data_IF_211788741974
#
_entry.id   IF_211788741974
#
_cell.length_a   1.000
_cell.length_b   1.000
_cell.length_c   1.000
_cell.angle_alpha   90.00
_cell.angle_beta   90.00
_cell.angle_gamma   90.00
#
_symmetry.space_group_name_H-M   'P 1'
#
loop_
_entity.id
_entity.type
_entity.pdbx_description
1 polymer ?
#
# COMPACT_ATOMS: atom_id res chain seq x y z
N UNK A 1 44.57 14.92 12.37
CA UNK A 1 43.19 15.74 12.08
C UNK A 1 43.00 17.21 12.52
N UNK A 2 41.81 17.71 11.97
CA UNK A 2 42.14 18.85 12.24
C UNK A 2 41.40 19.38 13.58
N UNK A 3 42.21 20.66 14.51
CA UNK A 3 42.15 20.92 15.78
C UNK A 3 40.16 20.98 16.40
N UNK A 4 39.82 21.42 15.46
CA UNK A 4 38.08 21.72 14.79
C UNK A 4 37.40 20.05 14.79
N UNK A 5 37.98 18.99 14.41
CA UNK A 5 37.11 17.76 14.13
C UNK A 5 37.95 17.44 15.76
N UNK A 6 38.91 17.13 16.11
CA UNK A 6 39.99 16.24 17.18
C UNK A 6 38.40 17.00 18.74
N UNK A 7 38.47 18.39 18.72
CA UNK A 7 37.02 19.21 19.86
C UNK A 7 35.93 18.31 19.79
N UNK A 8 35.35 18.17 18.20
CA UNK A 8 33.77 17.80 18.19
C UNK A 8 33.90 16.55 18.60
N UNK A 9 34.90 15.28 18.04
CA UNK A 9 35.48 14.11 18.68
C UNK A 9 35.11 13.74 20.42
N UNK A 10 36.14 14.70 21.04
CA UNK A 10 35.76 14.65 22.53
C UNK A 10 34.85 15.43 23.03
N UNK A 11 34.15 15.96 22.45
CA UNK A 11 32.11 16.27 22.59
C UNK A 11 31.65 15.30 22.21
N UNK A 12 31.58 14.61 21.02
CA UNK A 12 30.90 13.33 21.19
C UNK A 12 30.91 12.41 22.13
N UNK A 13 32.45 12.01 22.65
CA UNK A 13 32.38 11.22 23.53
C UNK A 13 31.98 11.55 24.89
N UNK A 14 32.34 12.43 25.73
CA UNK A 14 31.81 13.82 26.11
C UNK A 14 30.05 12.88 26.50
N UNK A 15 29.18 13.21 24.80
CA UNK A 15 28.29 13.44 24.73
C UNK A 15 27.26 11.48 25.28
N UNK A 16 28.59 10.73 24.82
CA UNK A 16 28.16 9.26 24.90
C UNK A 16 28.26 8.32 26.29
N UNK A 17 29.42 9.34 26.87
CA UNK A 17 29.54 8.78 28.26
C UNK A 17 28.24 9.48 29.17
N UNK A 18 28.07 10.63 28.95
CA UNK A 18 26.83 11.72 29.41
C UNK A 18 25.37 10.84 29.47
N UNK A 19 25.12 10.46 28.10
CA UNK A 19 24.00 9.34 27.60
C UNK A 19 24.22 8.42 28.90
N UNK A 20 24.87 7.30 28.53
CA UNK A 20 24.88 5.93 29.46
C UNK A 20 25.09 5.99 30.80
N UNK A 21 25.76 7.29 31.53
CA UNK A 21 25.10 7.75 32.96
C UNK A 21 23.92 7.59 33.31
N UNK A 22 23.19 8.19 32.57
CA UNK A 22 21.32 8.53 32.16
C UNK A 22 20.78 7.17 31.27
N UNK A 23 21.20 5.98 30.81
CA UNK A 23 20.99 4.86 30.19
C UNK A 23 19.42 4.44 30.23
N UNK A 24 19.17 4.67 31.17
CA UNK A 24 17.40 4.27 31.36
C UNK A 24 16.50 5.33 31.05
N UNK A 25 16.48 6.43 31.50
CA UNK A 25 16.21 7.81 30.51
C UNK A 25 16.17 7.99 29.35
N UNK A 26 17.82 7.61 28.87
CA UNK A 26 17.63 7.77 27.70
C UNK A 26 17.36 7.04 26.82
N UNK A 27 17.15 5.61 27.14
CA UNK A 27 16.30 4.27 26.45
C UNK A 27 15.16 4.24 26.47
N UNK A 28 14.40 5.38 27.58
CA UNK A 28 13.01 5.18 27.31
C UNK A 28 12.66 6.20 26.35
N UNK A 29 13.23 7.31 26.38
CA UNK A 29 12.79 8.38 25.26
C UNK A 29 13.42 8.05 23.91
N UNK A 30 14.57 6.97 23.75
CA UNK A 30 14.85 6.60 22.10
C UNK A 30 13.61 5.60 22.03
N UNK A 31 13.40 4.69 22.55
CA UNK A 31 12.20 3.58 23.09
C UNK A 31 11.08 4.18 22.28
N UNK A 32 10.36 5.31 23.29
CA UNK A 32 8.84 5.84 22.72
C UNK A 32 9.64 6.71 21.46
N UNK A 33 10.41 7.11 20.91
CA UNK A 33 11.02 8.13 19.67
C UNK A 33 10.44 6.78 18.63
N UNK A 34 11.14 5.64 19.00
CA UNK A 34 11.35 5.14 17.83
C UNK A 34 10.28 4.15 17.40
N UNK A 35 9.28 3.92 18.48
CA UNK A 35 7.98 3.15 17.75
C UNK A 35 7.02 4.54 17.61
N UNK A 36 6.73 5.70 17.71
CA UNK A 36 6.63 6.60 16.96
C UNK A 36 6.66 6.56 15.39
N UNK A 37 8.47 6.67 15.21
CA UNK A 37 8.78 6.87 13.70
C UNK A 37 8.42 5.24 12.97
N UNK A 38 8.68 3.92 13.62
CA UNK A 38 8.03 3.05 13.60
C UNK A 38 6.42 2.50 12.82
N UNK A 39 5.86 3.73 13.74
CA UNK A 39 4.08 3.50 13.49
C UNK A 39 4.48 4.47 11.77
N UNK A 40 4.91 5.35 12.51
CA UNK A 40 4.41 6.45 10.43
C UNK A 40 5.17 5.53 9.25
N UNK A 41 6.58 5.01 9.16
CA UNK A 41 7.19 4.64 8.57
C UNK A 41 6.92 3.33 7.80
N UNK A 42 6.13 2.32 9.09
CA UNK A 42 5.36 0.87 8.64
C UNK A 42 3.93 1.32 7.84
N UNK A 43 3.34 2.20 8.53
CA UNK A 43 2.16 2.82 7.69
C UNK A 43 2.58 2.94 6.43
N UNK A 44 3.57 4.27 5.99
CA UNK A 44 3.19 4.99 4.61
C UNK A 44 4.25 3.88 4.04
N UNK A 45 5.12 2.54 4.19
CA UNK A 45 5.66 2.12 3.80
C UNK A 45 5.17 1.03 3.01
N UNK A 46 3.82 0.56 3.59
CA UNK A 46 2.58 -0.26 3.35
C UNK A 46 1.47 0.01 2.25
N UNK A 47 1.51 1.47 2.39
CA UNK A 47 0.37 2.06 1.74
C UNK A 47 1.40 2.55 -0.07
N UNK A 48 2.44 3.11 0.47
CA UNK A 48 3.45 3.04 -0.83
C UNK A 48 3.54 1.65 -1.87
N UNK A 49 3.68 0.34 -1.02
CA UNK A 49 3.82 -1.11 -1.37
C UNK A 49 2.58 -1.20 -2.09
N UNK A 50 1.47 -1.80 -1.38
CA UNK A 50 -0.10 -1.62 -2.28
C UNK A 50 -0.32 -0.71 -3.05
N UNK A 51 0.02 0.84 -3.16
CA UNK A 51 0.02 1.42 -4.74
C UNK A 51 1.23 0.89 -5.43
N UNK A 52 2.22 0.39 -5.68
CA UNK A 52 3.09 0.58 -6.30
C UNK A 52 2.85 -1.19 -7.06
N UNK A 53 1.90 -2.14 -6.15
CA UNK A 53 1.50 -3.57 -6.52
C UNK A 53 0.66 -3.04 -7.61
N UNK A 54 -0.62 -2.12 -7.20
CA UNK A 54 -1.54 -1.87 -7.70
C UNK A 54 -1.55 -1.58 -9.12
N UNK A 55 -0.48 -0.28 -9.56
CA UNK A 55 -0.13 0.15 -10.49
C UNK A 55 0.48 -0.53 -11.53
N UNK A 56 1.56 -1.43 -10.87
CA UNK A 56 2.29 -2.83 -11.76
C UNK A 56 1.20 -3.53 -12.45
N UNK A 57 0.14 -4.24 -11.36
CA UNK A 57 -0.90 -5.32 -11.69
C UNK A 57 -2.06 -4.57 -13.08
N UNK A 58 -2.06 -3.09 -12.78
CA UNK A 58 -2.83 -2.33 -13.50
C UNK A 58 -2.41 -2.45 -15.07
N UNK A 59 -0.84 -2.58 -15.12
CA UNK A 59 -0.52 -2.15 -16.29
C UNK A 59 -0.83 -3.56 -17.51
N UNK A 60 -1.58 -4.87 -16.78
CA UNK A 60 -2.04 -5.75 -17.40
C UNK A 60 -3.67 -5.42 -17.54
N UNK A 61 -4.38 -4.56 -17.25
CA UNK A 61 -5.88 -4.34 -17.69
C UNK A 61 -5.63 -4.07 -19.00
N UNK A 62 -7.01 -4.37 -19.69
CA UNK A 62 -7.42 -3.64 -20.88
C UNK A 62 -7.74 -2.02 -21.09
N UNK A 63 -7.41 -1.56 -22.26
CA UNK A 63 -6.73 0.00 -22.24
C UNK A 63 -8.03 0.53 -22.37
N UNK A 64 -8.98 -0.11 -22.74
CA UNK A 64 -10.67 0.72 -22.70
C UNK A 64 -11.61 -0.46 -22.27
N UNK A 65 -12.11 -0.49 -21.62
CA UNK A 65 -13.87 -0.78 -20.82
C UNK A 65 -14.86 -0.23 -21.26
N UNK A 66 -15.72 -1.20 -21.82
CA UNK A 66 -17.19 -0.24 -22.32
C UNK A 66 -18.30 -1.18 -21.50
N UNK A 67 -18.98 -0.39 -20.78
CA UNK A 67 -20.22 -1.14 -20.10
C UNK A 67 -21.74 -0.22 -20.10
N UNK A 68 -22.51 -0.80 -20.86
CA UNK A 68 -23.91 -0.38 -20.90
C UNK A 68 -24.75 -0.31 -19.95
N UNK A 69 -25.04 1.41 -19.42
CA UNK A 69 -26.03 1.90 -18.31
C UNK A 69 -27.19 2.27 -18.83
N UNK A 70 -27.96 1.69 -17.41
CA UNK A 70 -29.28 2.38 -18.10
C UNK A 70 -29.71 2.52 -16.30
N UNK A 71 -30.86 3.70 -16.27
CA UNK A 71 -31.27 4.02 -15.17
C UNK A 71 -29.48 4.09 -14.13
N UNK A 72 -28.70 4.43 -14.51
CA UNK A 72 -27.33 4.82 -13.56
C UNK A 72 -26.30 3.27 -13.15
N UNK A 73 -27.70 2.08 -13.24
CA UNK A 73 -27.17 0.90 -13.57
C UNK A 73 -26.46 -0.19 -14.23
N UNK A 74 -25.52 -0.70 -14.23
CA UNK A 74 -24.59 -1.93 -15.60
C UNK A 74 -25.60 -2.42 -16.13
N UNK A 75 -26.07 -2.97 -17.32
CA UNK A 75 -27.05 -4.04 -18.03
C UNK A 75 -26.17 -4.68 -18.60
N UNK A 76 -26.72 -5.86 -18.89
CA UNK A 76 -25.68 -6.58 -19.99
C UNK A 76 -25.93 -5.97 -21.15
N UNK A 77 -24.61 -5.83 -22.12
CA UNK A 77 -24.28 -5.35 -23.25
C UNK A 77 -24.63 -5.89 -24.72
N UNK A 78 -25.51 -5.87 -25.38
CA UNK A 78 -25.56 -6.69 -26.79
C UNK A 78 -24.07 -6.94 -27.86
N UNK A 79 -24.15 -8.21 -28.17
CA UNK A 79 -22.97 -8.58 -29.10
C UNK A 79 -22.94 -7.92 -30.36
N UNK A 80 -23.80 -7.53 -31.09
CA UNK A 80 -23.81 -6.25 -32.09
C UNK A 80 -23.18 -4.93 -31.66
N UNK A 81 -23.08 -4.49 -30.77
CA UNK A 81 -22.28 -3.46 -30.53
C UNK A 81 -21.05 -3.54 -30.69
N UNK A 82 -20.01 -4.69 -30.55
CA UNK A 82 -19.48 -4.12 -31.22
C UNK A 82 -18.72 -4.12 -32.84
N UNK A 83 -20.07 -4.25 -34.06
CA UNK A 83 -20.09 -4.15 -34.63
C UNK A 83 -19.80 -2.95 -34.99
N UNK A 84 -20.11 -1.99 -34.30
CA UNK A 84 -20.18 -0.56 -34.34
C UNK A 84 -18.99 -0.04 -34.37
N UNK A 85 -17.85 -0.89 -33.52
CA UNK A 85 -16.43 -0.35 -33.31
C UNK A 85 -15.92 -0.31 -34.42
N UNK A 86 -16.14 -1.54 -35.62
CA UNK A 86 -14.86 -1.59 -36.45
C UNK A 86 -14.59 -0.52 -37.19
N UNK A 87 -15.00 0.70 -37.69
CA UNK A 87 -14.63 1.40 -38.08
C UNK A 87 -14.37 2.65 -37.25
N UNK A 88 -13.61 2.17 -36.00
CA UNK A 88 -12.67 3.14 -35.15
C UNK A 88 -11.07 2.28 -35.61
N UNK A 89 -10.77 3.22 -36.76
CA UNK A 89 -9.13 2.93 -36.34
C UNK A 89 -8.24 3.40 -35.55
N UNK A 90 -7.62 2.45 -35.05
CA UNK A 90 -6.80 2.22 -34.29
C UNK A 90 -6.76 0.99 -32.67
N UNK A 91 -8.04 0.63 -32.88
CA UNK A 91 -8.99 -0.09 -32.00
C UNK A 91 -8.17 -1.93 -32.65
N UNK A 92 -6.73 -2.15 -31.81
CA UNK A 92 -6.80 -3.50 -32.49
C UNK A 92 -7.62 -4.77 -32.17
N UNK A 93 -8.44 -5.16 -30.99
CA UNK A 93 -9.22 -5.75 -30.40
C UNK A 93 -10.37 -5.59 -29.82
N UNK A 94 -11.37 -5.78 -29.91
CA UNK A 94 -12.41 -6.30 -28.84
C UNK A 94 -12.63 -7.66 -28.31
N UNK A 95 -13.48 -7.46 -27.26
CA UNK A 95 -12.88 -8.84 -26.96
C UNK A 95 -14.59 -9.04 -25.92
N UNK A 96 -15.17 -9.70 -25.83
CA UNK A 96 -16.44 -9.85 -25.04
C UNK A 96 -16.00 -10.33 -23.75
N UNK A 97 -16.39 -9.97 -22.43
CA UNK A 97 -16.06 -10.44 -20.91
C UNK A 97 -17.58 -10.63 -20.32
N UNK A 98 -17.94 -11.87 -19.89
CA UNK A 98 -18.64 -11.85 -18.81
C UNK A 98 -18.33 -11.98 -16.69
N UNK A 99 -18.71 -10.93 -16.57
CA UNK A 99 -18.39 -10.88 -15.15
C UNK A 99 -18.89 -10.73 -13.98
N UNK A 100 -19.29 -11.44 -13.31
CA UNK A 100 -20.40 -11.21 -12.14
C UNK A 100 -19.60 -12.14 -10.84
N UNK A 101 -20.31 -11.57 -9.56
CA UNK A 101 -20.38 -12.06 -8.29
C UNK A 101 -20.84 -13.29 -8.36
N UNK A 102 -20.38 -14.58 -7.20
CA UNK A 102 -21.06 -15.35 -6.92
C UNK A 102 -20.90 -15.70 -5.23
N UNK A 103 -22.13 -15.49 -4.97
CA UNK A 103 -22.28 -15.45 -2.97
C UNK A 103 -22.23 -16.51 -2.74
N UNK A 104 -21.06 -17.43 -2.10
CA UNK A 104 -21.52 -18.53 -1.20
C UNK A 104 -21.84 -18.72 0.19
N UNK A 105 -23.37 -19.44 -0.18
CA UNK A 105 -23.86 -19.00 1.59
C UNK A 105 -23.50 -19.56 2.82
N UNK A 106 -22.62 -20.78 2.24
CA UNK A 106 -21.58 -21.83 3.36
C UNK A 106 -20.78 -20.98 4.19
N UNK A 107 -19.65 -20.29 3.32
CA UNK A 107 -18.42 -19.39 4.14
C UNK A 107 -19.02 -17.79 4.23
N UNK A 108 -20.21 -17.52 3.78
CA UNK A 108 -20.49 -15.89 3.09
C UNK A 108 -19.58 -14.87 2.36
N UNK A 109 -18.36 -15.68 1.75
CA UNK A 109 -17.75 -15.68 0.88
C UNK A 109 -18.53 -14.71 -0.70
N UNK A 110 -18.35 -13.17 -1.31
CA UNK A 110 -18.59 -13.22 -2.56
C UNK A 110 -17.30 -13.07 -3.17
N UNK A 111 -17.20 -14.43 -4.20
CA UNK A 111 -15.74 -14.81 -5.43
C UNK A 111 -16.47 -13.86 -6.97
N UNK A 112 -15.63 -13.81 -6.95
CA UNK A 112 -15.45 -13.13 -8.41
C UNK A 112 -15.30 -13.37 -9.71
N UNK A 113 -16.49 -14.14 -10.16
CA UNK A 113 -16.37 -14.97 -11.42
C UNK A 113 -15.93 -14.04 -12.61
N UNK A 114 -14.92 -14.47 -13.31
CA UNK A 114 -14.55 -13.97 -14.92
C UNK A 114 -14.16 -14.62 -15.97
N UNK A 115 -15.22 -14.10 -16.75
CA UNK A 115 -15.56 -15.08 -18.20
C UNK A 115 -14.86 -14.66 -19.09
N UNK A 116 -13.95 -15.43 -19.93
CA UNK A 116 -13.12 -14.61 -21.26
C UNK A 116 -12.64 -15.93 -22.03
N UNK A 117 -12.85 -15.31 -23.52
CA UNK A 117 -12.29 -15.77 -24.54
C UNK A 117 -10.95 -15.37 -24.54
N UNK A 118 -9.81 -16.19 -23.74
CA UNK A 118 -8.41 -16.53 -23.58
C UNK A 118 -7.72 -16.34 -24.67
N UNK A 119 -8.05 -17.00 -25.82
CA UNK A 119 -7.58 -17.26 -26.90
C UNK A 119 -7.53 -15.81 -28.34
N UNK A 120 -8.56 -14.87 -27.79
CA UNK A 120 -9.08 -13.77 -28.49
C UNK A 120 -7.97 -12.40 -28.20
N UNK A 121 -7.24 -13.05 -26.77
CA UNK A 121 -7.00 -11.70 -26.25
C UNK A 121 -5.28 -11.68 -26.61
N UNK A 122 -5.24 -10.13 -27.26
CA UNK A 122 -3.41 -9.71 -27.77
C UNK A 122 -2.18 -10.29 -26.84
N UNK A 123 -2.94 -10.37 -25.37
CA UNK A 123 -1.96 -10.75 -23.99
C UNK A 123 -2.00 -12.30 -23.26
N UNK A 124 -3.14 -13.13 -23.98
CA UNK A 124 -3.09 -13.93 -23.89
C UNK A 124 -2.03 -14.81 -22.86
N UNK A 125 -0.79 -14.79 -23.92
CA UNK A 125 1.03 -15.31 -23.00
C UNK A 125 1.31 -14.54 -21.74
N UNK A 126 1.08 -13.57 -21.54
CA UNK A 126 1.15 -13.01 -20.10
C UNK A 126 -0.16 -13.36 -18.55
N UNK A 127 -1.39 -13.49 -19.48
CA UNK A 127 -2.39 -14.95 -18.32
C UNK A 127 -1.69 -16.18 -17.91
N UNK A 128 -0.61 -17.05 -18.76
CA UNK A 128 -0.11 -18.10 -18.90
C UNK A 128 1.28 -17.86 -17.86
N UNK A 129 1.64 -16.66 -17.40
CA UNK A 129 2.42 -16.25 -16.60
C UNK A 129 1.85 -16.18 -15.28
N UNK A 130 1.18 -15.57 -15.38
CA UNK A 130 -0.05 -15.63 -14.14
C UNK A 130 -0.68 -16.67 -13.35
N UNK A 131 -0.85 -17.77 -13.87
CA UNK A 131 -0.97 -19.27 -13.70
C UNK A 131 -0.02 -20.20 -13.68
N UNK A 132 -0.55 -20.81 -12.50
CA UNK A 132 0.24 -21.85 -12.77
C UNK A 132 -0.59 -23.05 -12.74
N UNK A 133 -0.52 -23.96 -13.93
CA UNK A 133 -1.14 -24.97 -14.14
C UNK A 133 -1.57 -24.46 -15.92
N UNK A 134 -2.59 -25.43 -16.23
CA UNK A 134 -3.48 -24.87 -17.71
C UNK A 134 -4.59 -23.69 -17.45
N UNK A 135 -4.78 -22.92 -18.67
CA UNK A 135 -5.84 -22.03 -18.62
C UNK A 135 -7.22 -22.50 -19.00
N UNK A 136 -8.32 -22.17 -18.56
CA UNK A 136 -9.23 -22.70 -19.61
C UNK A 136 -9.51 -22.80 -20.37
N UNK A 137 -9.57 -23.65 -21.56
CA UNK A 137 -10.07 -23.27 -23.08
C UNK A 137 -11.42 -23.71 -23.46
N UNK A 138 -11.71 -23.29 -24.47
CA UNK A 138 -12.87 -23.19 -25.51
C UNK A 138 -13.58 -25.12 -25.37
N UNK A 139 -11.94 -26.19 -25.30
CA UNK A 139 -12.15 -27.08 -25.50
C UNK A 139 -12.63 -28.03 -24.26
N UNK A 140 -12.34 -27.37 -23.30
CA UNK A 140 -12.76 -28.26 -21.99
C UNK A 140 -13.57 -27.35 -21.16
N UNK A 141 -14.84 -28.09 -21.07
CA UNK A 141 -16.05 -27.61 -20.71
C UNK A 141 -15.97 -28.04 -19.17
N UNK A 142 -16.09 -26.85 -18.87
CA UNK A 142 -16.20 -26.26 -17.22
C UNK A 142 -15.31 -26.14 -16.08
N UNK A 143 -13.63 -25.76 -17.28
CA UNK A 143 -12.26 -25.91 -17.10
C UNK A 143 -11.87 -24.54 -16.52
N UNK A 144 -11.62 -24.27 -14.85
CA UNK A 144 -11.62 -23.34 -14.06
C UNK A 144 -10.34 -22.83 -13.57
N UNK A 145 -9.40 -21.82 -13.26
CA UNK A 145 -8.40 -20.93 -12.35
C UNK A 145 -9.19 -20.65 -11.82
N UNK A 146 -8.52 -20.79 -10.30
CA UNK A 146 -8.84 -20.30 -9.20
C UNK A 146 -7.90 -19.36 -8.39
N UNK A 147 -8.28 -18.54 -7.82
CA UNK A 147 -7.55 -17.34 -6.39
C UNK A 147 -7.45 -18.42 -5.44
N UNK A 148 -6.56 -18.19 -5.09
CA UNK A 148 -5.58 -18.92 -3.78
C UNK A 148 -6.54 -18.87 -2.81
N UNK A 149 -7.48 -17.98 -2.11
CA UNK A 149 -8.14 -17.88 -0.87
C UNK A 149 -9.44 -18.47 -1.39
N UNK A 150 -9.55 -18.44 -2.94
CA UNK A 150 -11.15 -19.58 -3.16
C UNK A 150 -10.84 -20.59 -2.73
N UNK A 151 -9.74 -21.09 -3.12
CA UNK A 151 -8.80 -22.45 -2.68
C UNK A 151 -9.36 -23.25 -1.67
N UNK A 152 -8.32 -22.13 -0.52
CA UNK A 152 -8.93 -22.20 0.66
C UNK A 152 -10.11 -22.41 1.34
N UNK A 153 -11.47 -21.22 0.81
CA UNK A 153 -12.55 -21.19 1.42
C UNK A 153 -13.66 -21.98 0.97
N UNK A 154 -13.38 -22.53 0.04
CA UNK A 154 -13.97 -24.06 -0.46
C UNK A 154 -13.56 -25.05 0.12
N UNK A 155 -12.42 -25.38 0.74
CA UNK A 155 -12.13 -26.29 1.82
C UNK A 155 -11.87 -27.93 0.83
N UNK A 156 -11.58 -27.43 0.04
CA UNK A 156 -11.36 -28.28 -1.33
C UNK A 156 -10.44 -29.84 -0.81
N UNK A 157 -9.58 -29.67 -0.23
CA UNK A 157 -9.04 -30.53 0.59
C UNK A 157 -8.12 -31.82 -0.83
N UNK A 158 -7.79 -30.75 -1.68
CA UNK A 158 -7.45 -31.96 -2.81
C UNK A 158 -8.41 -32.11 -4.04
N UNK A 159 -9.49 -31.98 -3.89
CA UNK A 159 -10.08 -32.19 -4.83
C UNK A 159 -9.92 -31.34 -5.81
N UNK A 160 -10.12 -31.18 -7.26
CA UNK A 160 -10.42 -31.17 -8.33
C UNK A 160 -11.35 -30.58 -8.93
N UNK A 161 -12.82 -31.23 -8.63
CA UNK A 161 -13.91 -31.14 -8.88
C UNK A 161 -14.79 -30.51 -8.09
N UNK A 162 -15.50 -29.42 -8.16
CA UNK A 162 -16.87 -28.93 -7.40
C UNK A 162 -17.98 -28.06 -8.48
N UNK A 163 -19.14 -28.42 -7.71
CA UNK A 163 -19.89 -27.74 -8.33
C UNK A 163 -20.75 -26.67 -8.08
N UNK A 164 -21.02 -25.33 -8.87
CA UNK A 164 -21.51 -23.92 -8.21
C UNK A 164 -23.28 -24.17 -8.43
N UNK A 165 -23.89 -23.33 -7.78
CA UNK A 165 -25.09 -23.48 -8.55
C UNK A 165 -25.21 -22.34 -9.37
N UNK A 166 -26.22 -22.27 -10.90
CA UNK A 166 -27.08 -21.63 -11.45
C UNK A 166 -27.87 -20.96 -11.03
N UNK A 167 -28.65 -20.08 -11.41
CA UNK A 167 -29.67 -19.00 -10.83
C UNK A 167 -30.49 -19.73 -11.00
N UNK A 168 -30.95 -21.08 -11.60
CA UNK A 168 -31.87 -22.09 -11.60
C UNK A 168 -31.84 -22.99 -10.15
N UNK A 169 -31.13 -22.91 -9.26
CA UNK A 169 -30.68 -24.02 -8.93
C UNK A 169 -30.41 -24.98 -9.00
N UNK A 170 -29.77 -25.82 -10.50
CA UNK A 170 -29.23 -26.38 -10.76
C UNK A 170 -27.63 -26.53 -10.39
N UNK A 171 -27.14 -27.66 -10.69
CA UNK A 171 -25.18 -27.42 -10.04
C UNK A 171 -24.78 -27.21 -11.65
N UNK A 172 -23.99 -26.58 -11.68
CA UNK A 172 -22.99 -26.50 -12.70
C UNK A 172 -21.20 -27.35 -12.30
N UNK A 173 -20.89 -28.38 -12.95
CA UNK A 173 -19.81 -29.18 -12.24
C UNK A 173 -18.49 -28.05 -12.93
N UNK A 174 -17.47 -28.10 -12.36
CA UNK A 174 -16.70 -27.58 -12.73
C UNK A 174 -14.99 -28.37 -12.34
N UNK A 175 -14.43 -27.61 -12.89
CA UNK A 175 -12.60 -28.52 -12.76
C UNK A 175 -11.76 -27.46 -12.55
N UNK A 176 -10.66 -27.87 -11.46
CA UNK A 176 -9.33 -26.97 -11.20
C UNK A 176 -8.39 -27.19 -12.07
N UNK A 177 -8.06 -26.41 -13.35
CA UNK A 177 -6.96 -26.85 -14.43
C UNK A 177 -5.80 -26.00 -14.11
N UNK A 178 -6.02 -24.96 -13.06
CA UNK A 178 -4.76 -24.49 -12.77
C UNK A 178 -5.17 -23.03 -11.48
N UNK A 179 -4.00 -22.23 -11.22
CA UNK A 179 -4.49 -21.60 -9.99
C UNK A 179 -3.36 -20.22 -10.37
N UNK A 180 -4.11 -19.16 -9.54
CA UNK A 180 -3.65 -18.26 -9.67
C UNK A 180 -1.90 -18.01 -9.17
N UNK A 181 -1.05 -17.09 -9.31
CA UNK A 181 0.79 -17.24 -8.88
C UNK A 181 0.46 -16.52 -7.82
N UNK A 182 0.75 -17.06 -6.65
CA UNK A 182 0.98 -15.87 -5.29
C UNK A 182 0.87 -15.07 -5.01
N UNK A 183 2.11 -14.52 -6.49
CA UNK A 183 2.40 -13.18 -7.13
C UNK A 183 0.94 -11.68 -7.30
N UNK A 184 0.39 -12.69 -8.16
CA UNK A 184 -1.01 -11.74 -8.04
C UNK A 184 -2.44 -11.48 -7.17
N UNK A 185 -1.92 -12.43 -6.08
CA UNK A 185 -3.08 -12.81 -5.11
C UNK A 185 -3.69 -11.34 -4.49
N UNK A 186 -3.38 -10.44 -4.02
CA UNK A 186 -3.54 -8.78 -3.86
C UNK A 186 -5.22 -9.09 -5.20
N UNK A 187 -4.80 -9.03 -6.34
CA UNK A 187 -5.82 -8.55 -7.30
C UNK A 187 -6.18 -10.10 -7.78
N UNK A 188 -5.94 -11.61 -7.46
CA UNK A 188 -6.71 -12.71 -7.66
C UNK A 188 -7.12 -13.31 -6.81
N UNK A 189 -7.15 -13.07 -5.20
CA UNK A 189 -7.24 -13.86 -4.33
C UNK A 189 -8.96 -14.04 -4.16
N UNK A 190 -9.92 -13.74 -5.10
CA UNK A 190 -11.61 -13.92 -4.63
C UNK A 190 -11.86 -14.58 -6.21
N UNK A 191 -10.98 -14.39 -7.47
CA UNK A 191 -11.11 -14.91 -8.41
C UNK A 191 -11.25 -16.34 -8.92
N UNK A 192 -12.57 -16.62 -9.65
CA UNK A 192 -12.68 -17.51 -10.38
C UNK A 192 -12.65 -17.10 -11.98
N UNK A 193 -11.84 -18.31 -12.80
CA UNK A 193 -11.48 -17.47 -14.10
C UNK A 193 -11.54 -18.68 -14.87
N UNK A 194 -12.56 -18.63 -15.90
CA UNK A 194 -13.40 -19.50 -16.43
C UNK A 194 -13.38 -19.26 -17.85
N UNK A 195 -13.66 -20.20 -19.42
CA UNK A 195 -14.20 -20.07 -20.79
C UNK A 195 -15.36 -18.91 -20.85
N UNK A 196 -15.64 -17.85 -21.78
CA UNK A 196 -16.88 -17.21 -22.11
C UNK A 196 -17.93 -18.22 -21.88
N UNK A 197 -17.87 -19.54 -22.29
CA UNK A 197 -19.23 -20.25 -22.65
C UNK A 197 -19.51 -20.74 -21.13
N UNK A 198 -18.64 -21.27 -20.43
CA UNK A 198 -18.85 -21.75 -18.94
C UNK A 198 -19.52 -20.38 -18.11
N UNK A 199 -19.00 -19.36 -18.37
CA UNK A 199 -19.57 -18.07 -17.76
C UNK A 199 -20.66 -17.98 -18.29
N UNK A 200 -20.96 -17.85 -19.29
CA UNK A 200 -22.57 -18.18 -19.96
C UNK A 200 -23.59 -19.08 -19.16
N UNK A 201 -22.74 -20.18 -19.44
CA UNK A 201 -23.83 -21.30 -18.65
C UNK A 201 -24.35 -21.22 -16.90
N UNK A 202 -23.10 -20.36 -16.03
CA UNK A 202 -22.74 -20.32 -14.55
C UNK A 202 -23.79 -19.07 -14.23
N UNK A 203 -23.99 -18.22 -15.26
CA UNK A 203 -24.98 -16.79 -14.73
C UNK A 203 -26.41 -17.33 -15.62
N UNK A 204 -26.79 -18.71 -16.43
CA UNK A 204 -27.81 -18.72 -17.25
C UNK A 204 -27.78 -17.10 -18.32
N UNK A 205 -27.25 -16.71 -18.84
CA UNK A 205 -26.42 -15.57 -19.50
C UNK A 205 -26.86 -15.85 -21.28
N UNK A 206 -27.94 -14.66 -21.80
CA UNK A 206 -27.98 -14.62 -22.91
C UNK A 206 -27.42 -14.99 -24.23
N UNK A 207 -26.92 -16.02 -25.33
CA UNK A 207 -25.97 -15.83 -25.71
C UNK A 207 -25.41 -14.77 -26.96
N UNK A 208 -26.84 -13.84 -26.99
CA UNK A 208 -26.53 -12.36 -27.62
C UNK A 208 -25.93 -11.16 -27.01
N UNK A 209 -25.51 -11.83 -25.45
CA UNK A 209 -25.19 -10.62 -24.48
C UNK A 209 -23.70 -10.71 -23.52
N UNK A 210 -23.25 -9.82 -23.40
CA UNK A 210 -21.89 -10.05 -22.04
C UNK A 210 -22.03 -8.77 -21.29
N UNK A 211 -21.41 -9.19 -20.17
CA UNK A 211 -21.78 -7.57 -19.05
C UNK A 211 -20.70 -6.71 -19.61
N UNK A 212 -19.55 -6.93 -20.21
CA UNK A 212 -18.53 -5.24 -21.18
C UNK A 212 -17.63 -5.99 -21.62
N UNK A 213 -17.62 -4.97 -22.45
CA UNK A 213 -16.10 -5.64 -23.73
C UNK A 213 -15.23 -5.07 -23.03
N UNK A 214 -13.64 -5.15 -23.19
CA UNK A 214 -12.48 -5.26 -23.31
C UNK A 214 -12.18 -4.56 -24.74
N UNK A 215 -11.91 -3.50 -25.10
CA UNK A 215 -11.26 -2.96 -26.02
C UNK A 215 -9.59 -2.72 -25.54
N UNK A 216 -8.50 -2.93 -26.95
CA UNK A 216 -7.03 -2.96 -27.05
C UNK A 216 -7.03 -1.77 -28.01
N UNK A 217 -5.95 -1.49 -27.83
CA UNK A 217 -5.71 -0.52 -28.49
C UNK A 217 -4.50 -0.14 -29.42
N UNK A 218 -4.01 -0.26 -30.50
CA UNK A 218 -2.36 -0.22 -30.94
C UNK A 218 -1.74 0.45 -30.51
N UNK A 219 -2.10 1.63 -30.37
CA UNK A 219 -1.21 2.97 -29.78
C UNK A 219 -1.65 3.77 -28.53
N UNK A 220 -1.27 3.54 -27.43
CA UNK A 220 -1.61 3.56 -26.14
C UNK A 220 -1.57 5.37 -26.11
N UNK A 221 -1.06 6.45 -26.93
CA UNK A 221 -1.39 7.85 -26.85
C UNK A 221 -2.50 8.24 -27.50
N UNK A 222 -3.09 7.11 -28.17
CA UNK A 222 -4.62 7.62 -28.63
C UNK A 222 -5.55 6.82 -27.77
N UNK A 223 -5.86 6.00 -26.68
CA UNK A 223 -6.87 5.49 -26.25
C UNK A 223 -7.99 6.67 -25.96
N UNK A 224 -7.00 7.27 -25.48
CA UNK A 224 -8.09 8.95 -24.68
C UNK A 224 -9.08 9.59 -25.79
N UNK A 225 -8.31 9.79 -27.28
CA UNK A 225 -9.21 9.57 -28.37
C UNK A 225 -10.15 8.56 -28.63
N UNK A 226 -9.43 7.62 -28.80
CA UNK A 226 -10.56 6.42 -29.19
C UNK A 226 -11.73 6.40 -28.54
N UNK A 227 -11.25 6.62 -27.20
CA UNK A 227 -12.40 6.41 -26.04
C UNK A 227 -13.46 7.71 -26.01
N UNK A 228 -13.70 8.70 -27.17
CA UNK A 228 -14.34 10.29 -26.76
C UNK A 228 -14.83 9.36 -28.64
N UNK A 229 -14.24 8.88 -29.12
CA UNK A 229 -14.87 8.26 -30.48
C UNK A 229 -16.10 7.34 -30.16
N UNK A 230 -15.66 6.31 -28.84
CA UNK A 230 -16.66 5.04 -28.55
C UNK A 230 -17.63 5.67 -27.82
N UNK A 231 -17.85 6.66 -27.22
CA UNK A 231 -18.50 7.64 -26.40
C UNK A 231 -19.77 8.22 -26.92
N UNK A 232 -19.46 9.12 -27.67
CA UNK A 232 -19.80 9.30 -28.97
C UNK A 232 -20.92 8.36 -30.11
N UNK A 233 -20.27 7.05 -30.37
CA UNK A 233 -21.05 5.90 -31.32
C UNK A 233 -21.89 5.66 -30.41
N UNK A 234 -21.70 5.21 -29.21
CA UNK A 234 -22.39 4.44 -28.08
C UNK A 234 -22.76 5.05 -26.95
N UNK A 235 -24.02 5.95 -26.95
CA UNK A 235 -23.96 6.90 -25.78
C UNK A 235 -24.54 6.61 -24.44
N UNK A 236 -25.18 5.45 -24.74
CA UNK A 236 -25.87 4.25 -23.24
C UNK A 236 -25.08 3.68 -22.57
N UNK A 237 -23.53 3.81 -23.09
CA UNK A 237 -22.58 3.20 -22.48
C UNK A 237 -21.23 4.30 -21.45
N UNK A 238 -20.80 3.61 -20.61
CA UNK A 238 -19.65 3.79 -19.51
C UNK A 238 -19.04 3.74 -20.36
N UNK A 239 -17.61 4.54 -20.99
CA UNK A 239 -16.70 4.24 -21.54
C UNK A 239 -15.13 4.74 -20.18
N UNK A 240 -14.91 3.55 -20.00
CA UNK A 240 -13.64 3.15 -18.60
C UNK A 240 -12.16 3.55 -19.53
N UNK A 241 -11.37 4.34 -19.27
CA UNK A 241 -9.75 4.21 -20.04
C UNK A 241 -9.20 3.25 -18.73
N UNK A 242 -8.42 2.71 -18.73
CA UNK A 242 -7.24 2.21 -18.13
C UNK A 242 -6.68 3.28 -17.11
N UNK A 243 -5.69 4.52 -17.54
CA UNK A 243 -5.62 5.53 -16.81
C UNK A 243 -6.96 5.45 -15.44
N UNK A 244 -8.60 5.91 -15.81
CA UNK A 244 -9.22 6.25 -15.34
C UNK A 244 -9.83 5.14 -14.15
N UNK A 245 -9.32 3.89 -14.48
CA UNK A 245 -9.28 2.61 -13.82
C UNK A 245 -8.23 3.10 -12.45
N UNK A 246 -6.53 3.12 -13.14
CA UNK A 246 -5.52 3.29 -12.10
C UNK A 246 -6.06 4.70 -11.18
N UNK A 247 -6.67 5.72 -11.63
CA UNK A 247 -6.89 7.11 -11.00
C UNK A 247 -7.96 6.43 -9.73
N UNK A 248 -8.58 5.76 -10.28
CA UNK A 248 -9.85 5.02 -9.02
C UNK A 248 -8.96 4.35 -7.67
N UNK A 249 -8.42 3.47 -8.27
CA UNK A 249 -7.59 3.03 -7.36
C UNK A 249 -6.78 3.49 -6.47
N UNK A 250 -5.74 4.94 -7.07
CA UNK A 250 -5.38 5.51 -6.11
C UNK A 250 -5.65 6.61 -5.29
N UNK A 251 -7.14 7.31 -5.76
CA UNK A 251 -7.93 7.85 -4.96
C UNK A 251 -8.52 7.03 -3.84
N UNK A 252 -9.23 5.49 -4.05
CA UNK A 252 -9.40 5.08 -2.98
C UNK A 252 -8.17 4.56 -1.84
N UNK A 253 -7.20 4.22 -2.13
CA UNK A 253 -5.90 3.77 -1.11
C UNK A 253 -5.62 5.19 -0.68
N UNK A 254 -4.95 6.38 -1.30
CA UNK A 254 -5.87 7.83 -1.03
C UNK A 254 -6.35 8.15 0.14
N UNK A 255 -7.74 8.15 -0.13
CA UNK A 255 -9.10 8.55 1.13
C UNK A 255 -8.30 7.57 2.05
N UNK A 256 -8.41 6.25 2.10
CA UNK A 256 -8.29 5.60 3.02
C UNK A 256 -6.76 5.71 3.92
N UNK A 257 -5.37 5.55 3.23
CA UNK A 257 -4.74 6.25 3.93
C UNK A 257 -4.25 7.37 4.53
N UNK A 258 -5.15 8.87 4.04
CA UNK A 258 -4.97 10.03 4.42
C UNK A 258 -6.09 9.76 5.90
N UNK A 259 -7.18 9.29 5.94
CA UNK A 259 -7.25 9.16 7.51
C UNK A 259 -6.53 8.27 8.70
N UNK A 260 -5.76 7.13 7.53
CA UNK A 260 -5.18 6.58 9.23
C UNK A 260 -3.78 7.84 9.23
N UNK A 261 -3.22 8.07 8.59
CA UNK A 261 -2.03 9.60 8.70
C UNK A 261 -2.94 10.67 9.42
N UNK A 262 -3.62 11.05 9.36
CA UNK A 262 -4.49 11.73 10.54
C UNK A 262 -4.49 11.12 11.87
N UNK A 263 -4.32 9.93 11.98
CA UNK A 263 -4.49 9.43 12.99
C UNK A 263 -2.96 9.10 14.15
N UNK A 264 -2.09 9.10 12.68
CA UNK A 264 -0.27 8.72 13.15
C UNK A 264 0.00 10.05 13.50
N UNK A 265 -1.01 12.10 12.72
CA UNK A 265 -0.17 12.91 13.18
C UNK A 265 -0.52 13.39 14.71
N UNK A 266 -1.71 12.38 15.52
CA UNK A 266 -1.76 12.42 16.96
C UNK A 266 -0.45 11.85 18.09
N UNK A 267 0.34 10.83 16.82
CA UNK A 267 0.81 10.21 18.01
C UNK A 267 2.37 11.13 17.87
N UNK A 268 2.77 11.69 16.60
CA UNK A 268 3.72 12.16 16.37
C UNK A 268 3.34 13.42 16.90
N UNK A 269 2.20 14.59 17.49
CA UNK A 269 1.77 15.86 18.13
C UNK A 269 2.01 15.06 19.60
N UNK A 270 1.82 13.74 20.51
CA UNK A 270 1.76 13.77 21.61
C UNK A 270 3.40 13.22 21.71
N UNK A 271 4.38 12.78 20.74
CA UNK A 271 5.87 12.95 20.96
C UNK A 271 6.01 13.96 20.83
N UNK A 272 5.62 15.35 20.20
CA UNK A 272 5.84 16.41 20.17
C UNK A 272 5.76 17.28 21.73
N UNK A 273 4.59 17.15 22.05
CA UNK A 273 4.45 17.20 23.55
C UNK A 273 5.78 16.36 24.64
N UNK A 274 5.85 15.55 24.83
CA UNK A 274 6.85 15.05 25.38
C UNK A 274 8.02 15.46 25.15
N UNK A 275 8.51 15.79 23.79
CA UNK A 275 9.84 16.54 23.57
C UNK A 275 9.86 17.94 23.90
N UNK A 276 8.54 18.70 23.88
CA UNK A 276 8.40 19.90 24.96
C UNK A 276 8.18 20.03 26.17
N UNK A 277 7.60 19.02 26.84
CA UNK A 277 8.19 18.31 28.31
C UNK A 277 9.45 18.72 28.68
N UNK A 278 10.26 18.13 27.89
CA UNK A 278 11.68 17.80 28.00
C UNK A 278 12.33 19.64 27.57
N UNK A 279 11.89 20.06 26.85
CA UNK A 279 11.84 21.07 26.26
C UNK A 279 11.65 22.77 27.50
N UNK A 280 10.75 22.61 27.93
CA UNK A 280 9.86 23.19 28.95
C UNK A 280 10.75 23.92 29.89
N UNK A 281 11.16 22.30 30.51
CA UNK A 281 12.30 22.65 31.78
C UNK A 281 13.65 20.95 31.39
N UNK A 282 14.92 22.00 31.77
CA UNK A 282 16.30 21.32 32.06
C UNK A 282 15.52 20.71 33.68
N UNK A 283 16.39 19.83 33.84
CA UNK A 283 16.09 19.20 35.38
C UNK A 283 17.47 19.57 36.02
N UNK A 284 16.63 20.25 37.51
CA UNK A 284 18.16 20.54 38.22
C UNK A 284 19.72 20.40 38.12
N UNK A 285 19.64 19.00 38.01
CA UNK A 285 20.95 18.06 37.53
C UNK A 285 21.21 18.65 36.30
N UNK A 286 20.50 19.10 35.01
CA UNK A 286 21.13 19.33 34.09
C UNK A 286 21.18 20.87 34.39
N UNK A 287 20.43 21.73 34.88
CA UNK A 287 20.75 23.36 34.99
C UNK A 287 22.66 23.27 35.88
N UNK A 288 22.60 22.21 36.66
CA UNK A 288 23.88 22.18 37.51
C UNK A 288 25.20 21.58 36.92
N UNK A 289 24.84 20.64 36.08
CA UNK A 289 26.06 20.54 34.93
C UNK A 289 26.11 21.45 34.36
N UNK A 290 25.16 22.23 33.69
CA UNK A 290 26.12 23.28 32.56
C UNK A 290 26.61 24.30 33.13
N UNK A 291 26.13 24.56 34.57
CA UNK A 291 26.56 25.74 35.80
C UNK A 291 28.03 25.00 36.07
N UNK A 292 28.47 23.98 36.21
CA UNK A 292 29.52 23.11 36.48
C UNK A 292 30.26 23.68 35.24
N UNK A 293 30.09 23.27 33.99
CA UNK A 293 31.07 22.79 32.78
C UNK A 293 31.49 24.45 32.50
N UNK A 294 30.02 25.65 32.57
CA UNK A 294 30.75 26.66 32.94
C UNK A 294 31.65 27.29 33.42
N UNK A 295 31.65 27.29 34.72
CA UNK A 295 32.85 27.42 36.17
C UNK A 295 34.22 27.08 35.59
N UNK A 296 34.35 25.55 34.79
CA UNK A 296 35.43 25.16 34.61
C UNK A 296 35.87 25.40 33.26
N UNK A 297 35.13 26.47 32.52
CA UNK A 297 35.62 27.47 31.27
C UNK A 297 35.16 27.00 30.05
N UNK A 298 34.00 26.17 30.10
CA UNK A 298 32.95 25.71 28.70
C UNK A 298 32.54 27.04 27.95
N UNK A 299 32.94 27.07 26.34
CA UNK A 299 31.68 28.20 26.11
C UNK A 299 30.55 28.00 25.80
N UNK A 300 29.28 28.78 25.81
CA UNK A 300 28.47 28.51 25.52
C UNK A 300 28.57 27.99 23.91
N UNK A 301 28.78 28.28 22.85
CA UNK A 301 28.72 26.96 22.33
C UNK A 301 29.53 25.58 21.97
N UNK A 302 30.02 25.29 22.96
CA UNK A 302 30.85 24.32 23.82
C UNK A 302 29.29 23.15 24.11
N UNK A 303 28.70 23.56 24.72
CA UNK A 303 27.56 23.36 25.34
C UNK A 303 26.40 23.02 24.63
N UNK A 304 25.90 24.02 23.25
CA UNK A 304 25.36 23.76 22.44
C UNK A 304 25.69 22.35 21.66
N UNK A 305 26.94 22.50 20.86
CA UNK A 305 27.32 21.62 20.45
C UNK A 305 27.69 20.18 21.41
N UNK A 306 27.32 20.03 22.49
CA UNK A 306 27.39 18.82 23.13
C UNK A 306 25.62 18.39 23.15
N UNK A 307 24.82 19.53 23.13
CA UNK A 307 23.77 19.09 23.63
C UNK A 307 23.05 18.55 22.11
N UNK A 308 23.54 19.53 20.97
CA UNK A 308 23.20 18.43 19.43
C UNK A 308 24.23 17.48 19.41
N UNK A 309 24.96 17.03 20.11
CA UNK A 309 25.59 15.36 20.02
C UNK A 309 24.78 14.66 20.27
N UNK A 310 24.49 14.82 21.59
CA UNK A 310 23.85 13.86 22.85
C UNK A 310 22.04 14.05 21.75
N UNK A 311 21.52 14.90 21.36
CA UNK A 311 20.36 14.54 20.33
C UNK A 311 20.04 14.35 19.39
N UNK A 312 21.43 14.34 18.76
CA UNK A 312 21.63 13.46 17.28
C UNK A 312 21.74 11.90 17.47
N UNK A 313 22.99 11.61 18.93
CA UNK A 313 22.69 10.28 18.70
C UNK A 313 21.43 9.82 18.83
N UNK A 314 20.65 9.99 20.01
CA UNK A 314 19.36 9.70 20.39
C UNK A 314 18.53 9.61 19.67
N UNK A 315 18.26 10.68 18.80
CA UNK A 315 17.08 11.08 17.59
C UNK A 315 17.50 9.89 16.54
N UNK A 316 18.85 9.85 15.91
CA UNK A 316 19.03 9.15 15.19
C UNK A 316 19.54 7.84 15.43
N UNK A 317 19.64 7.22 16.09
CA UNK A 317 19.28 5.96 16.41
C UNK A 317 18.08 5.54 16.75
N UNK A 318 17.44 6.51 17.36
CA UNK A 318 15.49 6.69 17.71
C UNK A 318 15.23 6.29 15.78
N UNK A 319 15.76 6.99 14.99
CA UNK A 319 15.33 7.11 13.56
C UNK A 319 15.29 5.58 12.98
N UNK A 320 17.08 5.44 13.16
CA UNK A 320 17.48 3.74 12.23
C UNK A 320 16.77 2.56 12.75
N UNK A 321 16.37 2.86 14.13
CA UNK A 321 15.93 1.50 14.71
C UNK A 321 14.48 1.72 14.20
N UNK A 322 13.41 2.79 14.44
CA UNK A 322 11.95 2.54 14.19
C UNK A 322 12.04 2.36 12.88
N UNK A 323 12.60 3.04 11.50
CA UNK A 323 12.89 2.64 10.18
C UNK A 323 13.06 1.35 10.00
N UNK A 324 13.97 0.60 10.68
CA UNK A 324 14.29 -0.73 10.24
C UNK A 324 13.54 -1.61 11.29
N UNK A 325 12.73 -1.08 12.15
CA UNK A 325 11.72 -1.94 12.48
C UNK A 325 10.24 -1.84 11.66
N UNK A 326 10.19 -1.10 11.14
CA UNK A 326 8.83 -1.02 10.35
C UNK A 326 9.68 -1.15 9.18
N UNK A 327 10.52 -1.39 8.33
CA UNK A 327 10.84 -2.79 7.24
C UNK A 327 10.74 -3.38 7.58
N UNK A 328 11.51 -4.09 8.65
CA UNK A 328 11.32 -5.57 9.26
C UNK A 328 9.35 -5.82 9.53
N UNK A 329 8.97 -5.32 10.02
CA UNK A 329 7.05 -5.14 10.08
C UNK A 329 6.05 -5.40 9.16
N UNK A 330 6.99 -4.68 7.53
CA UNK A 330 6.36 -5.22 6.52
C UNK A 330 6.54 -6.19 5.42
N UNK A 331 7.98 -6.02 5.79
CA UNK A 331 8.58 -7.41 5.23
C UNK A 331 8.28 -8.57 5.46
N UNK A 332 8.91 -8.80 7.23
CA UNK A 332 8.44 -10.22 8.05
C UNK A 332 6.73 -10.39 8.41
N UNK A 333 5.86 -9.34 8.64
CA UNK A 333 4.79 -9.41 9.05
C UNK A 333 3.72 -8.69 8.46
N UNK A 334 3.91 -8.79 7.52
CA UNK A 334 2.69 -8.23 6.19
C UNK A 334 2.38 -6.74 6.54
N UNK A 335 2.75 -6.35 7.29
CA UNK A 335 2.25 -5.15 7.35
C UNK A 335 1.48 -5.14 8.79
N UNK A 336 0.97 -6.46 9.25
CA UNK A 336 -0.35 -6.47 10.31
C UNK A 336 -0.81 -5.43 11.14
N UNK A 337 -0.22 -5.14 11.39
CA UNK A 337 -0.63 -3.86 12.12
C UNK A 337 -2.20 -2.60 11.67
N UNK A 338 -1.77 -2.34 10.40
CA UNK A 338 -2.45 -1.87 9.84
C UNK A 338 -2.95 -2.11 8.44
N UNK A 339 -2.98 -3.67 8.42
CA UNK A 339 -3.37 -4.68 7.06
C UNK A 339 -5.29 -4.12 7.18
N UNK A 340 -6.02 -3.97 8.58
CA UNK A 340 -6.99 -4.24 8.61
C UNK A 340 -7.56 -2.84 8.05
N UNK A 341 -6.96 -1.82 8.43
CA UNK A 341 -7.38 -0.97 7.87
C UNK A 341 -7.49 -0.31 6.48
N UNK A 342 -6.18 -0.72 5.68
CA UNK A 342 -5.65 -0.52 4.25
C UNK A 342 -6.74 -1.64 3.48
N UNK A 343 -7.05 -2.38 3.86
CA UNK A 343 -7.95 -3.91 3.23
C UNK A 343 -9.36 -4.06 3.02
N UNK A 344 -9.73 -3.16 4.07
CA UNK A 344 -11.07 -3.18 4.60
C UNK A 344 -11.45 -3.93 4.80
N UNK A 345 -12.83 -4.45 4.98
CA UNK A 345 -13.71 -5.60 5.54
C UNK A 345 -14.65 -6.83 4.59
N UNK A 346 -13.65 -7.74 4.41
CA UNK A 346 -14.02 -8.54 3.33
C UNK A 346 -14.21 -10.07 4.03
N UNK A 347 -14.79 -10.88 3.83
CA UNK A 347 -14.80 -12.62 4.49
C UNK A 347 -13.28 -12.74 3.55
N UNK A 348 -13.11 -12.52 2.51
CA UNK A 348 -11.80 -12.81 2.35
C UNK A 348 -10.38 -11.83 2.16
N UNK A 349 -9.03 -12.00 2.90
CA UNK A 349 -8.15 -11.54 2.88
C UNK A 349 -7.19 -12.08 2.41
N UNK A 350 -6.47 -11.58 1.14
CA UNK A 350 -5.75 -12.16 0.78
C UNK A 350 -4.58 -12.28 0.96
N UNK A 351 -3.62 -12.95 0.97
CA UNK A 351 -1.88 -12.85 1.65
C UNK A 351 -1.56 -11.57 0.96
N UNK A 352 -0.74 -10.88 1.80
CA UNK A 352 0.08 -9.77 1.40
C UNK A 352 1.60 -10.32 1.83
N UNK A 353 2.22 -10.18 0.15
CA UNK A 353 3.37 -10.56 0.55
C UNK A 353 3.78 -8.77 -0.31
N UNK A 354 4.24 -7.81 0.79
CA UNK A 354 4.58 -7.18 0.07
C UNK A 354 5.96 -6.38 0.68
N UNK A 355 6.86 -6.22 -0.82
CA UNK A 355 8.02 -5.62 -0.31
C UNK A 355 8.12 -4.52 -0.17
N UNK A 356 8.46 -4.12 1.03
CA UNK A 356 8.00 -2.42 1.96
C UNK A 356 9.53 -1.65 0.58
N UNK A 357 8.86 -0.52 0.10
CA UNK A 357 9.01 0.32 -1.10
C UNK A 357 9.40 1.68 0.11
N UNK A 358 10.30 1.71 0.01
CA UNK A 358 11.14 3.03 0.74
C UNK A 358 11.44 4.50 -0.20
N UNK A 359 11.07 5.27 -0.38
CA UNK A 359 11.23 6.61 -1.01
C UNK A 359 12.29 7.48 0.18
N UNK A 360 13.31 7.88 -0.65
CA UNK A 360 14.32 9.19 0.17
C UNK A 360 13.53 10.23 0.55
N UNK A 361 12.32 10.30 -0.17
CA UNK A 361 11.65 11.54 0.44
C UNK A 361 10.57 11.44 1.79
N UNK A 362 10.38 10.01 1.61
CA UNK A 362 9.48 9.53 2.86
C UNK A 362 10.74 9.72 3.69
N UNK A 363 11.72 9.18 3.87
CA UNK A 363 12.86 9.06 4.98
C UNK A 363 13.16 10.08 5.40
N UNK A 364 13.30 11.31 4.27
CA UNK A 364 13.56 12.97 4.41
C UNK A 364 12.77 13.24 5.15
N UNK A 365 11.14 13.14 5.24
CA UNK A 365 9.68 13.80 5.15
C UNK A 365 9.75 13.16 7.04
N UNK A 366 9.81 12.22 7.08
CA UNK A 366 9.74 11.56 8.72
C UNK A 366 11.13 12.38 9.35
N UNK A 367 12.29 11.80 8.52
CA UNK A 367 13.65 12.46 9.44
C UNK A 367 13.28 14.06 10.43
N UNK A 368 12.93 14.97 8.89
CA UNK A 368 12.34 16.17 9.21
C UNK A 368 11.35 16.68 10.40
N UNK A 369 10.59 15.72 10.18
CA UNK A 369 9.01 16.22 10.62
C UNK A 369 9.32 15.46 13.14
N UNK A 370 10.62 14.37 13.03
CA UNK A 370 10.74 13.65 13.97
C UNK A 370 12.20 14.24 14.25
N UNK A 371 13.13 13.85 13.79
CA UNK A 371 14.82 14.34 14.37
C UNK A 371 14.79 15.59 14.90
N UNK A 372 14.14 16.94 13.57
CA UNK A 372 14.37 18.18 13.87
C UNK A 372 13.86 18.84 15.00
N UNK A 373 12.41 18.35 14.99
CA UNK A 373 12.11 19.34 16.05
C UNK A 373 12.35 18.84 17.52
N UNK A 374 12.85 17.78 17.61
CA UNK A 374 13.53 17.21 18.90
C UNK A 374 14.62 17.45 18.94
N UNK A 375 15.63 17.76 17.71
CA UNK A 375 16.62 18.31 18.57
C UNK A 375 16.97 20.06 18.29
N UNK A 376 15.72 20.87 18.12
CA UNK A 376 15.07 22.05 18.37
C UNK A 376 14.99 21.96 19.75
N UNK A 377 13.85 21.12 20.44
CA UNK A 377 13.31 20.64 21.98
C UNK A 377 14.14 20.79 22.80
N UNK A 378 15.47 20.53 22.60
CA UNK A 378 16.66 19.89 23.42
C UNK A 378 17.65 20.84 23.60
N UNK A 379 18.38 21.63 21.95
CA UNK A 379 19.33 22.60 22.53
C UNK A 379 18.60 24.00 22.25
N UNK A 380 17.73 24.48 22.09
CA UNK A 380 17.16 25.79 22.56
C UNK A 380 17.05 25.85 24.44
N UNK A 381 16.35 24.78 24.78
CA UNK A 381 16.81 25.40 26.84
C UNK A 381 18.29 25.35 27.17
N UNK A 382 18.80 24.30 26.58
CA UNK A 382 20.25 24.15 26.92
C UNK A 382 20.69 25.47 26.60
N UNK A 383 20.59 26.52 25.53
CA UNK A 383 21.23 27.78 25.01
C UNK A 383 20.73 28.78 26.26
N UNK A 384 19.55 28.48 26.34
CA UNK A 384 19.08 29.81 27.55
C UNK A 384 19.35 29.59 29.07
N UNK A 385 19.71 28.20 29.13
CA UNK A 385 20.23 27.95 30.82
C UNK A 385 21.93 28.15 30.51
N UNK A 386 22.81 28.44 29.49
CA UNK A 386 24.34 28.65 29.10
C UNK A 386 24.46 29.94 29.36
N UNK A 387 23.51 30.79 28.95
CA UNK A 387 23.28 32.24 29.12
C UNK A 387 23.56 33.28 30.63
N UNK A 388 22.85 32.15 31.32
CA UNK A 388 22.47 32.49 32.79
C UNK A 388 23.76 32.57 33.54
N UNK A 389 24.19 33.22 34.28
CA UNK A 389 25.77 33.01 35.51
C UNK A 389 25.65 32.48 36.14
N UNK A 390 26.67 31.47 36.02
CA UNK A 390 26.68 30.21 36.93
C UNK A 390 26.68 29.66 38.32
N UNK A 391 26.40 31.06 38.73
CA UNK A 391 26.40 31.55 40.02
C UNK A 391 24.77 31.21 40.72
N UNK A 392 24.11 31.80 39.68
CA UNK A 392 22.49 31.17 39.66
C UNK A 392 21.95 30.12 39.24
N UNK A 393 22.87 29.36 38.61
CA UNK A 393 22.35 28.16 38.38
C UNK A 393 23.06 27.16 38.94
N UNK A 394 23.85 26.56 40.05
CA UNK A 394 24.74 25.93 41.07
C UNK A 394 23.67 26.20 42.21
N UNK A 395 22.77 27.24 42.36
CA UNK A 395 21.91 27.21 44.08
C UNK A 395 20.96 26.26 43.78
#
# INVERSE_FOLDING_TARGET
MTPILERHLNLLDYALTSLWRRRLKNAGIMMVFAAVIFLVASFQMLTRGLIDVSEKILTEVPDIVIQKMSAGRQEAIPLDYRERLDDIFGILKVVPRIWGYYFDETNGANYTVMALELDAMPASSQLGRAVIGEVPSNNLNGGIVLGQTVLGNLHLGGRRTFSLFRPDLSLKPLRVVGEFNPATEIMTADLILMSLADGRDLFDMPPEVVTDYCIYVANPAEVGTIARKIAARLPDTRVLTKPQIQKTYQVIFGWRSGFASICLLTALVAFAILAWDKASGLSPEEKREIGILKVIGWQTSDILALRFWESLVVSGLAFLVGCLGAYGHVLFFSGSLFRPILLGWSVIHPSLTIIPVIGGDDLLLIFTFTVVPYMAATVIPAWRSSIVPPEAAIK
#
